data_IF_192689806298
#
_entry.id   IF_192689806298
#
_cell.length_a   1.000
_cell.length_b   1.000
_cell.length_c   1.000
_cell.angle_alpha   90.00
_cell.angle_beta   90.00
_cell.angle_gamma   90.00
#
_symmetry.space_group_name_H-M   'P 1'
#
loop_
_entity.id
_entity.type
_entity.pdbx_description
1 polymer ?
#
# COMPACT_ATOMS: atom_id res chain seq x y z
N UNK A 1 -8.14 -9.00 13.06
CA UNK A 1 -7.66 -10.56 12.71
C UNK A 1 -9.19 -11.00 12.33
N UNK A 2 -9.23 -11.65 11.31
CA UNK A 2 -10.69 -12.03 11.11
C UNK A 2 -10.70 -13.54 11.49
N UNK A 3 -11.71 -13.35 12.32
CA UNK A 3 -11.85 -15.08 13.19
C UNK A 3 -12.27 -16.00 12.76
N UNK A 4 -13.40 -16.01 11.87
CA UNK A 4 -13.74 -17.09 11.23
C UNK A 4 -13.66 -17.87 10.39
N UNK A 5 -12.36 -18.12 9.42
CA UNK A 5 -11.96 -18.94 8.82
C UNK A 5 -10.26 -18.72 8.67
N UNK A 6 -9.00 -19.55 9.01
CA UNK A 6 -7.55 -19.04 9.07
C UNK A 6 -7.45 -19.43 7.62
N UNK A 7 -8.39 -20.55 7.08
CA UNK A 7 -8.20 -21.18 5.75
C UNK A 7 -8.44 -20.13 4.64
N UNK A 8 -8.99 -19.17 4.64
CA UNK A 8 -9.66 -18.18 3.84
C UNK A 8 -8.54 -17.12 4.18
N UNK A 9 -7.97 -17.08 4.75
CA UNK A 9 -7.02 -15.57 5.69
C UNK A 9 -5.56 -16.24 4.66
N UNK A 10 -5.51 -17.33 4.45
CA UNK A 10 -4.32 -18.32 4.19
C UNK A 10 -4.28 -18.43 2.41
N UNK A 11 -5.79 -18.28 1.99
CA UNK A 11 -5.93 -18.35 0.61
C UNK A 11 -6.11 -17.01 0.35
N UNK A 12 -6.51 -15.67 0.91
CA UNK A 12 -6.42 -14.50 0.14
C UNK A 12 -4.97 -14.23 0.05
N UNK A 13 -3.83 -14.54 1.19
CA UNK A 13 -1.92 -14.32 1.09
C UNK A 13 -1.65 -14.81 0.10
N UNK A 14 -2.31 -16.26 -0.29
CA UNK A 14 -1.88 -16.82 -1.23
C UNK A 14 -2.01 -16.13 -2.75
N UNK A 15 -3.15 -15.61 -2.90
CA UNK A 15 -3.45 -15.51 -4.33
C UNK A 15 -3.35 -13.63 -4.34
N UNK A 16 -2.98 -12.95 -3.31
CA UNK A 16 -1.77 -11.78 -3.61
C UNK A 16 -0.79 -11.93 -3.78
N UNK A 17 -0.04 -13.34 -3.56
CA UNK A 17 1.18 -13.71 -3.48
C UNK A 17 1.52 -14.29 -4.96
N UNK A 18 0.87 -14.94 -5.67
CA UNK A 18 0.20 -15.42 -6.85
C UNK A 18 0.09 -13.63 -7.94
N UNK A 19 -0.48 -13.23 -7.28
CA UNK A 19 -1.07 -11.83 -8.22
C UNK A 19 0.60 -10.79 -8.44
N UNK A 20 1.08 -10.78 -7.29
CA UNK A 20 2.25 -10.06 -7.30
C UNK A 20 3.57 -10.83 -8.10
N UNK A 21 3.57 -11.89 -8.08
CA UNK A 21 5.11 -12.68 -8.68
C UNK A 21 4.30 -12.47 -10.35
N UNK A 22 3.17 -12.25 -10.55
CA UNK A 22 2.69 -12.42 -12.11
C UNK A 22 3.20 -10.85 -12.65
N UNK A 23 2.81 -9.87 -11.49
CA UNK A 23 2.91 -8.54 -12.19
C UNK A 23 4.28 -8.45 -12.73
N UNK A 24 5.55 -9.08 -11.48
CA UNK A 24 6.64 -9.00 -11.63
C UNK A 24 7.27 -10.00 -12.81
N UNK A 25 6.69 -10.93 -13.81
CA UNK A 25 6.88 -11.33 -14.51
C UNK A 25 7.68 -13.17 -14.31
N UNK A 26 7.42 -12.92 -13.12
CA UNK A 26 7.66 -14.23 -12.40
C UNK A 26 6.44 -15.46 -12.47
N UNK A 27 7.18 -16.42 -12.76
CA UNK A 27 5.94 -17.87 -12.94
C UNK A 27 5.07 -18.31 -12.01
N UNK A 28 4.09 -18.22 -12.14
CA UNK A 28 2.87 -18.06 -10.56
C UNK A 28 1.80 -19.41 -11.26
N UNK A 29 0.85 -19.73 -10.73
CA UNK A 29 -0.28 -20.68 -10.97
C UNK A 29 -1.53 -20.11 -11.25
N UNK A 30 -1.29 -18.16 -11.03
CA UNK A 30 -2.65 -17.58 -10.92
C UNK A 30 -2.91 -17.27 -12.59
N UNK A 31 -4.09 -17.98 -13.35
CA UNK A 31 -4.31 -18.09 -14.18
C UNK A 31 -5.03 -16.13 -14.77
N UNK A 32 -5.08 -16.08 -15.72
CA UNK A 32 -6.42 -14.46 -16.14
C UNK A 32 -7.76 -14.55 -15.98
N UNK A 33 -8.18 -15.97 -16.23
CA UNK A 33 -9.25 -15.79 -15.52
C UNK A 33 -9.86 -15.59 -14.00
N UNK A 34 -8.78 -16.68 -13.20
CA UNK A 34 -8.82 -16.40 -11.51
C UNK A 34 -8.81 -15.08 -11.30
N UNK A 35 -8.14 -14.14 -12.32
CA UNK A 35 -8.10 -12.78 -11.50
C UNK A 35 -9.29 -12.05 -12.19
N UNK A 36 -9.35 -12.78 -13.53
CA UNK A 36 -10.58 -11.79 -13.81
C UNK A 36 -12.22 -11.99 -12.90
N UNK A 37 -12.44 -13.45 -11.98
CA UNK A 37 -13.25 -13.29 -11.49
C UNK A 37 -13.69 -12.92 -10.19
N UNK A 38 -11.98 -12.58 -9.43
CA UNK A 38 -11.31 -11.63 -8.25
C UNK A 38 -11.60 -10.64 -8.45
N UNK A 39 -11.38 -9.89 -9.44
CA UNK A 39 -12.08 -8.77 -9.97
C UNK A 39 -13.22 -8.04 -10.03
N UNK A 40 -14.25 -9.54 -10.41
CA UNK A 40 -15.59 -9.25 -10.50
C UNK A 40 -15.99 -8.57 -8.92
N UNK A 41 -15.83 -9.30 -8.49
CA UNK A 41 -16.06 -9.21 -6.98
C UNK A 41 -15.65 -8.10 -6.40
N UNK A 42 -14.49 -7.32 -6.63
CA UNK A 42 -13.84 -6.19 -6.43
C UNK A 42 -13.39 -6.69 -5.06
N UNK A 43 -12.18 -8.02 -5.57
CA UNK A 43 -10.92 -8.44 -4.43
C UNK A 43 -9.97 -7.42 -4.64
N UNK A 44 -9.58 -6.80 -3.34
CA UNK A 44 -8.45 -6.17 -3.13
C UNK A 44 -7.48 -6.92 -2.74
N UNK A 45 -6.28 -6.90 -4.44
CA UNK A 45 -5.44 -7.31 -4.67
C UNK A 45 -4.16 -7.12 -3.16
N UNK A 46 -4.06 -5.63 -3.15
CA UNK A 46 -2.87 -4.89 -2.45
C UNK A 46 -3.73 -4.35 -1.29
N UNK A 47 -3.69 -5.13 -0.27
CA UNK A 47 -4.23 -5.07 1.29
C UNK A 47 -2.33 -4.43 1.85
N UNK A 48 -1.42 -4.25 1.45
CA UNK A 48 -0.44 -3.66 2.02
C UNK A 48 -0.50 -1.85 2.29
N UNK A 49 -1.52 -1.47 2.33
CA UNK A 49 -2.30 0.00 2.64
C UNK A 49 -2.48 -0.15 4.48
N UNK A 50 -1.99 -1.65 4.81
CA UNK A 50 -1.86 -1.59 6.70
C UNK A 50 -0.67 -0.52 6.93
N UNK A 51 0.61 -0.86 5.81
CA UNK A 51 1.54 0.48 6.52
C UNK A 51 2.20 1.36 5.76
N UNK A 52 1.24 2.66 5.68
CA UNK A 52 2.26 3.85 5.24
C UNK A 52 2.97 3.51 4.24
N UNK A 53 4.14 2.68 4.12
CA UNK A 53 4.53 2.62 2.66
C UNK A 53 4.05 2.54 1.18
N UNK A 54 3.90 3.74 0.50
CA UNK A 54 3.06 3.97 -0.63
C UNK A 54 4.55 3.11 -1.64
N UNK A 55 3.61 1.85 -2.21
CA UNK A 55 4.71 1.51 -3.27
C UNK A 55 4.22 1.49 -4.65
N UNK A 56 3.30 2.66 -4.92
CA UNK A 56 2.80 2.66 -6.55
C UNK A 56 2.97 4.76 -7.01
N UNK A 57 3.50 4.52 -7.84
CA UNK A 57 3.85 5.72 -8.73
C UNK A 57 3.13 6.89 -8.28
N UNK A 58 1.93 6.12 -8.48
CA UNK A 58 0.79 7.82 -7.64
C UNK A 58 0.49 7.66 -6.58
N UNK A 59 0.53 6.66 -5.63
CA UNK A 59 0.42 6.98 -4.50
C UNK A 59 2.01 7.77 -3.44
N UNK A 60 3.20 7.59 -4.22
CA UNK A 60 4.04 8.20 -3.98
C UNK A 60 3.99 10.01 -4.42
N UNK A 61 3.86 10.43 -5.65
CA UNK A 61 3.10 11.46 -5.99
C UNK A 61 2.22 11.84 -5.14
N UNK A 62 1.19 11.34 -4.89
CA UNK A 62 0.38 12.25 -3.77
C UNK A 62 1.04 12.29 -2.42
N UNK A 63 1.51 11.40 -1.94
CA UNK A 63 2.37 11.77 -0.40
C UNK A 63 3.23 13.09 -0.58
N UNK A 64 3.70 13.27 -2.07
CA UNK A 64 4.77 14.53 -2.47
C UNK A 64 3.77 15.89 -2.76
N UNK A 65 2.58 15.28 -3.25
CA UNK A 65 1.96 16.27 -3.00
C UNK A 65 1.29 17.23 -1.53
N UNK A 66 1.11 16.44 -0.82
CA UNK A 66 0.51 15.94 0.35
C UNK A 66 2.06 16.75 1.63
N UNK A 67 2.71 16.94 1.34
CA UNK A 67 4.67 17.37 1.22
C UNK A 67 4.52 18.48 0.90
N UNK A 68 4.17 18.86 -0.27
CA UNK A 68 4.32 20.81 -0.55
C UNK A 68 3.41 21.50 -0.27
N UNK A 69 2.41 20.76 -0.03
CA UNK A 69 0.97 21.99 1.23
C UNK A 69 1.55 21.81 2.26
N UNK A 70 2.22 20.77 2.69
CA UNK A 70 2.84 21.26 4.45
C UNK A 70 3.74 22.12 4.25
N UNK A 71 4.67 22.33 3.44
CA UNK A 71 5.58 23.30 3.15
C UNK A 71 5.26 24.53 2.95
N UNK A 72 4.21 24.73 2.33
CA UNK A 72 3.77 25.72 1.83
C UNK A 72 2.70 26.50 3.36
N UNK A 73 2.42 25.88 4.01
CA UNK A 73 1.70 26.18 5.68
C UNK A 73 3.12 26.29 6.30
N UNK A 74 3.71 25.29 6.84
CA UNK A 74 4.87 25.76 7.86
C UNK A 74 6.27 25.85 7.32
N UNK A 75 5.71 26.06 5.89
CA UNK A 75 7.60 26.60 5.71
C UNK A 75 8.63 25.99 5.38
N UNK A 76 8.37 24.42 6.39
CA UNK A 76 9.21 23.19 5.95
C UNK A 76 8.97 22.16 5.53
N UNK A 77 9.38 21.20 5.87
CA UNK A 77 9.56 19.60 5.37
C UNK A 77 9.55 18.87 6.53
N UNK A 78 9.93 19.58 8.08
CA UNK A 78 9.96 19.02 9.07
C UNK A 78 8.96 18.40 9.82
N UNK A 79 7.84 17.51 8.80
CA UNK A 79 6.71 16.92 9.33
C UNK A 79 7.24 15.93 10.67
N UNK A 80 6.13 16.10 11.97
CA UNK A 80 6.45 14.81 12.77
C UNK A 80 5.90 13.56 12.50
N UNK A 81 6.48 12.46 12.88
CA UNK A 81 5.65 11.32 12.88
C UNK A 81 4.08 11.15 13.36
N UNK A 82 4.11 11.94 14.76
CA UNK A 82 2.54 11.83 15.19
C UNK A 82 1.76 13.06 14.49
N UNK A 83 2.11 13.80 13.29
CA UNK A 83 1.30 14.62 12.95
C UNK A 83 0.13 14.50 12.86
N UNK A 84 -0.88 15.24 13.40
CA UNK A 84 -2.34 14.91 13.45
C UNK A 84 -3.01 15.30 12.51
N UNK A 85 -2.54 16.17 11.46
CA UNK A 85 -3.25 16.97 10.94
C UNK A 85 -3.36 15.68 9.83
N UNK A 86 -2.07 15.00 9.28
CA UNK A 86 -2.22 14.00 8.34
C UNK A 86 -1.47 12.51 9.27
N UNK A 87 -1.47 12.08 9.80
CA UNK A 87 -0.60 10.72 10.27
C UNK A 87 -0.17 9.90 9.13
N UNK A 88 -0.32 9.95 7.92
CA UNK A 88 -0.02 9.26 7.15
C UNK A 88 1.05 9.83 6.40
N UNK A 89 1.03 11.15 6.50
CA UNK A 89 2.37 11.52 6.28
C UNK A 89 3.42 11.96 6.91
N UNK A 90 3.31 12.08 8.46
CA UNK A 90 4.24 12.02 9.16
C UNK A 90 4.94 10.27 9.68
N UNK A 91 4.25 9.35 9.34
CA UNK A 91 4.67 8.19 8.62
C UNK A 91 5.64 7.56 7.75
N UNK A 92 5.03 8.42 6.52
CA UNK A 92 6.03 8.17 5.14
C UNK A 92 7.06 9.29 5.25
N UNK A 93 6.70 9.79 6.03
CA UNK A 93 8.09 11.41 5.65
C UNK A 93 9.01 10.71 6.39
N UNK A 94 8.86 10.03 8.21
CA UNK A 94 9.87 9.42 8.40
C UNK A 94 10.30 7.85 7.94
N UNK A 95 9.79 7.24 6.93
CA UNK A 95 10.03 6.19 6.59
C UNK A 95 10.85 6.87 5.21
N UNK A 96 10.61 7.97 4.82
CA UNK A 96 11.75 8.71 3.81
C UNK A 96 13.04 9.05 4.24
N UNK A 97 13.05 9.16 5.66
CA UNK A 97 14.07 9.73 6.51
C UNK A 97 15.02 8.66 6.73
N UNK A 98 14.30 7.22 7.29
CA UNK A 98 15.12 5.83 7.75
C UNK A 98 15.90 5.63 5.79
N UNK A 99 15.22 5.66 4.82
CA UNK A 99 15.74 4.85 3.48
C UNK A 99 17.03 5.56 3.34
N UNK A 100 17.32 6.28 3.44
CA UNK A 100 19.17 7.08 3.10
C UNK A 100 19.10 7.41 4.58
#
# INVERSE_FOLDING_TARGET
>A
KYEGNPKLGNWVSTQRRFYRNKKKGKGTQITDERIHKLKEIGFVWDASNKSCAVRDDEGWTRMFLELMEYKEMHGDCLVPFNYEGNPKLGTWVHTQRMMY
#
